data_IF_009331680573
#
_entry.id   IF_009331680573
#
_cell.length_a   1.000
_cell.length_b   1.000
_cell.length_c   1.000
_cell.angle_alpha   90.00
_cell.angle_beta   90.00
_cell.angle_gamma   90.00
#
_symmetry.space_group_name_H-M   'P 1'
#
loop_
_entity.id
_entity.type
_entity.pdbx_description
1 polymer ?
#
# COMPACT_ATOMS: atom_id res chain seq x y z
N UNK A 1 0.12 13.79 -32.02
CA UNK A 1 0.03 13.91 -30.26
C UNK A 1 0.54 15.41 -29.91
N UNK A 2 -0.09 16.01 -28.97
CA UNK A 2 0.01 17.51 -28.50
C UNK A 2 0.54 17.78 -26.97
N UNK A 3 0.49 16.27 -26.90
CA UNK A 3 0.53 16.36 -25.03
C UNK A 3 1.12 14.70 -24.78
N UNK A 4 2.69 14.58 -23.87
CA UNK A 4 3.07 13.48 -23.40
C UNK A 4 2.56 13.21 -21.64
N UNK A 5 1.96 12.53 -21.26
CA UNK A 5 2.33 12.51 -19.59
C UNK A 5 3.09 11.07 -19.48
N UNK A 6 3.95 11.43 -18.65
CA UNK A 6 5.08 10.62 -18.05
C UNK A 6 5.08 10.20 -16.42
N UNK A 7 4.68 9.00 -16.51
CA UNK A 7 4.17 8.40 -14.46
C UNK A 7 5.64 8.33 -14.04
N UNK A 8 6.45 9.61 -13.62
CA UNK A 8 7.78 8.93 -12.83
C UNK A 8 7.56 7.47 -12.27
N UNK A 9 8.69 6.37 -12.58
CA UNK A 9 8.92 5.29 -11.19
C UNK A 9 9.46 5.79 -9.84
N UNK A 10 8.80 5.80 -8.62
CA UNK A 10 10.19 6.41 -7.99
C UNK A 10 11.38 5.48 -7.53
N UNK A 11 12.09 6.30 -6.73
CA UNK A 11 13.42 5.87 -6.29
C UNK A 11 13.76 4.37 -5.84
N UNK A 12 12.57 4.42 -5.30
CA UNK A 12 12.79 3.12 -4.28
C UNK A 12 12.34 1.58 -5.21
N UNK A 13 11.63 1.46 -6.57
CA UNK A 13 11.82 0.60 -7.21
C UNK A 13 13.03 0.17 -8.05
N UNK A 14 14.04 1.10 -8.30
CA UNK A 14 14.89 1.43 -8.81
C UNK A 14 16.06 0.21 -8.99
N UNK A 15 16.84 -0.90 -9.48
CA UNK A 15 17.97 -1.66 -9.01
C UNK A 15 18.76 -1.16 -8.48
N UNK A 16 19.33 0.12 -8.57
CA UNK A 16 20.09 1.35 -8.29
C UNK A 16 20.41 2.72 -8.97
N UNK A 17 20.62 4.07 -8.29
CA UNK A 17 19.83 5.16 -8.72
C UNK A 17 20.22 5.46 -10.21
N UNK A 18 19.02 5.97 -10.93
CA UNK A 18 18.97 6.12 -12.46
C UNK A 18 17.60 7.30 -12.63
N UNK A 19 17.99 8.73 -12.53
CA UNK A 19 17.15 9.67 -12.54
C UNK A 19 17.13 10.33 -13.32
N UNK A 20 17.44 9.93 -14.78
CA UNK A 20 18.16 10.81 -16.04
C UNK A 20 16.79 10.64 -16.98
N UNK A 21 15.66 10.75 -16.19
CA UNK A 21 14.66 10.57 -16.68
C UNK A 21 14.19 12.08 -16.19
N UNK A 22 14.05 12.33 -15.09
CA UNK A 22 13.68 13.27 -14.04
C UNK A 22 14.42 14.66 -15.03
N UNK A 23 16.00 14.45 -15.38
CA UNK A 23 16.52 15.50 -15.67
C UNK A 23 16.55 16.23 -17.33
N UNK A 24 15.65 15.01 -17.97
CA UNK A 24 15.04 15.03 -19.18
C UNK A 24 13.87 15.59 -19.55
N UNK A 25 13.04 15.81 -18.47
CA UNK A 25 11.57 16.02 -18.33
C UNK A 25 11.81 17.65 -18.05
N UNK A 26 12.67 17.89 -17.05
CA UNK A 26 13.42 19.29 -16.68
C UNK A 26 14.09 20.20 -18.39
N UNK A 27 14.42 19.33 -18.89
CA UNK A 27 15.19 20.03 -19.90
C UNK A 27 13.69 19.94 -21.12
N UNK A 28 13.27 19.01 -21.35
CA UNK A 28 12.08 19.38 -22.33
C UNK A 28 10.66 19.96 -21.39
N UNK A 29 10.90 20.97 -20.48
CA UNK A 29 9.93 22.53 -19.84
C UNK A 29 9.28 21.02 -19.24
N UNK A 30 8.53 20.17 -18.76
CA UNK A 30 7.64 19.38 -18.47
C UNK A 30 7.25 20.00 -16.56
N UNK A 31 5.90 19.77 -16.96
CA UNK A 31 5.34 20.25 -15.41
C UNK A 31 4.78 19.14 -14.77
N UNK A 32 5.06 19.31 -13.41
CA UNK A 32 4.11 18.69 -12.50
C UNK A 32 2.28 18.57 -12.39
N UNK A 33 1.99 17.23 -12.72
CA UNK A 33 0.49 17.40 -13.07
C UNK A 33 -0.09 16.93 -11.86
N UNK A 34 0.72 15.54 -11.21
CA UNK A 34 -0.23 15.14 -9.85
C UNK A 34 0.92 14.77 -9.24
N UNK A 35 1.17 15.25 -8.42
CA UNK A 35 2.05 14.70 -6.76
C UNK A 35 1.23 14.23 -5.99
N UNK A 36 1.33 12.47 -6.13
CA UNK A 36 0.69 11.64 -4.85
C UNK A 36 1.86 11.36 -3.73
N UNK A 37 1.68 11.10 -2.68
CA UNK A 37 2.68 10.98 -1.06
C UNK A 37 2.46 9.56 -0.84
N UNK A 38 2.89 8.50 -1.31
CA UNK A 38 3.07 7.27 -0.78
C UNK A 38 3.97 7.56 0.37
N UNK A 39 3.54 6.73 1.38
CA UNK A 39 4.39 6.27 2.93
C UNK A 39 4.97 5.02 2.82
N UNK A 40 6.41 4.55 3.05
CA UNK A 40 6.93 3.78 2.81
C UNK A 40 8.27 3.78 4.14
N UNK A 41 8.38 2.47 4.47
CA UNK A 41 9.43 2.18 5.51
C UNK A 41 10.29 1.48 5.19
N UNK A 42 11.66 0.99 5.68
CA UNK A 42 12.74 0.33 5.26
C UNK A 42 12.51 -0.93 7.01
N UNK A 43 11.85 -1.92 6.28
CA UNK A 43 12.06 -2.97 7.45
C UNK A 43 13.23 -2.68 8.37
N UNK A 44 14.21 -3.10 8.06
CA UNK A 44 15.22 -3.36 9.20
C UNK A 44 16.37 -1.62 9.31
N UNK A 45 15.51 -0.95 9.39
CA UNK A 45 15.56 0.71 10.14
C UNK A 45 15.32 0.67 11.11
N UNK A 46 16.19 1.33 11.94
CA UNK A 46 16.22 1.72 13.32
C UNK A 46 15.61 2.62 13.46
N UNK A 47 14.99 3.54 12.17
CA UNK A 47 14.10 5.09 12.03
C UNK A 47 12.99 5.22 12.22
N UNK A 48 12.62 3.72 12.46
CA UNK A 48 10.91 2.93 11.86
C UNK A 48 10.56 3.58 13.36
N UNK A 49 10.15 4.48 14.32
CA UNK A 49 9.54 4.62 15.19
C UNK A 49 7.99 4.89 15.32
N UNK A 50 7.55 3.55 15.69
CA UNK A 50 5.80 3.58 15.92
C UNK A 50 5.19 4.76 17.27
N UNK A 51 4.26 5.31 15.91
CA UNK A 51 3.62 6.24 17.14
C UNK A 51 3.38 5.08 18.85
N UNK A 52 2.92 5.95 20.08
CA UNK A 52 2.46 5.83 21.18
C UNK A 52 1.37 4.97 21.06
N UNK A 53 -0.06 5.40 20.51
CA UNK A 53 -1.08 4.91 20.31
C UNK A 53 -1.03 3.70 19.11
N UNK A 54 -0.51 3.57 18.51
CA UNK A 54 -0.30 2.42 17.16
C UNK A 54 0.26 1.46 17.93
N UNK A 55 1.60 1.46 18.90
CA UNK A 55 2.34 -0.08 19.60
C UNK A 55 1.22 0.14 20.77
N UNK A 56 0.69 0.70 21.11
CA UNK A 56 -0.83 0.21 22.21
C UNK A 56 -1.67 -0.62 21.10
N UNK A 57 -2.03 0.06 20.30
CA UNK A 57 -3.26 -0.81 19.47
C UNK A 57 -2.71 -2.05 18.59
N UNK A 58 -0.98 -2.19 18.71
CA UNK A 58 -0.92 -3.38 18.32
C UNK A 58 -0.52 -4.87 19.54
N UNK A 59 -0.44 -4.27 20.24
CA UNK A 59 0.06 -4.90 21.49
C UNK A 59 -1.55 -5.38 21.64
N UNK A 60 -2.80 -4.70 22.08
CA UNK A 60 -4.06 -5.15 22.10
C UNK A 60 -4.10 -6.30 21.35
N UNK A 61 -4.08 -5.71 19.79
CA UNK A 61 -4.15 -6.51 19.19
C UNK A 61 -3.86 -7.85 18.69
N UNK A 62 -2.60 -7.93 18.84
CA UNK A 62 -1.60 -9.33 19.56
C UNK A 62 -2.50 -10.34 20.63
N UNK A 63 -3.23 -9.52 21.45
CA UNK A 63 -3.69 -10.52 22.79
C UNK A 63 -5.14 -10.74 22.19
N UNK A 64 -5.26 -10.19 21.01
CA UNK A 64 -7.17 -10.29 20.54
C UNK A 64 -7.77 -11.60 20.58
N UNK A 65 -6.79 -12.73 19.88
CA UNK A 65 -7.03 -14.02 19.53
C UNK A 65 -6.86 -13.80 18.30
N UNK A 66 -6.83 -12.64 17.30
CA UNK A 66 -6.54 -12.75 15.82
C UNK A 66 -5.67 -13.33 14.90
N UNK A 67 -5.50 -14.10 14.06
CA UNK A 67 -4.89 -14.97 13.17
C UNK A 67 -4.48 -14.26 11.88
N UNK A 68 -3.29 -14.51 11.45
CA UNK A 68 -2.68 -13.97 10.13
C UNK A 68 -2.60 -14.98 8.91
N UNK A 69 -2.41 -15.58 8.03
CA UNK A 69 -2.53 -16.34 7.06
C UNK A 69 -2.24 -15.61 5.81
N UNK A 70 -1.40 -16.66 4.85
CA UNK A 70 -1.52 -16.15 3.26
C UNK A 70 -2.50 -16.91 2.79
N UNK A 71 -3.07 -15.81 2.30
CA UNK A 71 -4.40 -16.90 1.03
C UNK A 71 -4.28 -16.92 -0.20
N UNK A 72 -5.11 -17.75 -0.76
CA UNK A 72 -5.71 -17.68 -2.24
C UNK A 72 -6.74 -17.46 -3.03
N UNK A 73 -7.35 -17.39 -1.80
CA UNK A 73 -8.98 -16.78 -1.36
C UNK A 73 -9.23 -15.35 -2.06
N UNK A 74 -8.80 -14.86 -3.34
CA UNK A 74 -9.38 -13.71 -3.49
C UNK A 74 -10.73 -13.58 -3.93
N UNK A 75 -11.51 -14.45 -3.97
CA UNK A 75 -12.93 -14.05 -3.92
C UNK A 75 -13.53 -13.62 -2.42
N UNK A 76 -13.33 -14.13 -1.24
CA UNK A 76 -13.90 -13.78 0.04
C UNK A 76 -13.16 -12.60 0.05
N UNK A 77 -11.90 -12.22 -0.01
CA UNK A 77 -11.20 -10.75 0.38
C UNK A 77 -11.83 -9.47 -0.84
N UNK A 78 -12.22 -9.89 -2.28
CA UNK A 78 -13.02 -8.92 -3.05
C UNK A 78 -14.09 -8.79 -2.49
N UNK A 79 -14.80 -9.23 -2.04
CA UNK A 79 -16.19 -9.12 -1.14
C UNK A 79 -16.27 -8.43 0.00
N UNK A 80 -15.00 -8.32 0.60
CA UNK A 80 -14.77 -7.43 1.63
C UNK A 80 -13.95 -6.10 1.58
N UNK A 81 -13.74 -6.39 -0.09
CA UNK A 81 -12.98 -5.00 -0.56
C UNK A 81 -13.58 -4.33 -1.15
N UNK A 82 -15.10 -4.79 -1.69
CA UNK A 82 -15.89 -3.56 -2.83
C UNK A 82 -16.78 -3.48 -1.65
N UNK A 83 -16.90 -3.94 -0.53
CA UNK A 83 -17.83 -3.51 0.87
C UNK A 83 -17.33 -2.44 1.43
N UNK A 84 -15.90 -2.37 1.69
CA UNK A 84 -15.32 -1.42 2.68
C UNK A 84 -14.91 0.01 1.53
N UNK A 85 -15.22 -0.38 0.15
CA UNK A 85 -14.27 1.11 -0.73
C UNK A 85 -15.82 1.38 -1.18
N UNK A 86 -16.99 0.88 -1.30
CA UNK A 86 -18.45 1.45 -1.50
C UNK A 86 -19.14 2.18 -0.27
N UNK A 87 -18.48 1.55 0.90
CA UNK A 87 -18.87 2.16 2.79
C UNK A 87 -18.06 3.64 2.64
N UNK A 88 -16.91 3.45 2.22
CA UNK A 88 -16.06 4.31 2.45
C UNK A 88 -15.36 5.43 1.51
N UNK A 89 -15.84 5.14 0.09
CA UNK A 89 -15.48 6.03 -0.59
C UNK A 89 -16.25 6.08 -2.09
N UNK A 90 -17.22 5.18 -1.82
CA UNK A 90 -18.01 5.24 -2.95
C UNK A 90 -17.65 4.77 -4.62
N UNK A 91 -16.53 3.55 -4.14
CA UNK A 91 -15.95 3.31 -5.11
C UNK A 91 -15.78 2.02 -5.33
N UNK A 92 -15.07 1.24 -6.53
CA UNK A 92 -14.94 -0.47 -6.72
C UNK A 92 -13.62 -0.32 -6.72
N UNK A 93 -13.00 -1.60 -6.52
CA UNK A 93 -11.59 -1.88 -6.77
C UNK A 93 -11.18 -1.66 -8.60
N UNK A 94 -10.41 -0.93 -8.78
CA UNK A 94 -9.60 -0.77 -9.76
C UNK A 94 -9.77 -2.10 -10.71
N UNK A 95 -9.19 -3.14 -10.69
CA UNK A 95 -9.20 -4.46 -10.75
C UNK A 95 -10.46 -5.62 -10.40
N UNK A 96 -11.07 -6.31 -11.80
CA UNK A 96 -12.08 -7.38 -11.35
C UNK A 96 -11.34 -8.12 -10.21
N UNK A 97 -12.71 -9.46 -9.77
CA UNK A 97 -11.56 -10.58 -9.24
C UNK A 97 -11.08 -11.38 -9.98
N UNK A 98 -11.50 -11.39 -11.18
CA UNK A 98 -11.02 -12.58 -12.50
C UNK A 98 -9.65 -11.59 -13.26
N UNK A 99 -9.89 -10.72 -12.85
CA UNK A 99 -8.06 -9.74 -13.23
C UNK A 99 -7.42 -10.22 -12.13
N UNK A 100 -7.30 -10.20 -10.85
CA UNK A 100 -6.49 -10.43 -10.05
C UNK A 100 -6.21 -11.62 -10.20
N UNK A 101 -6.78 -12.22 -9.90
CA UNK A 101 -7.00 -13.70 -10.01
C UNK A 101 -6.52 -14.36 -11.24
N UNK A 102 -6.02 -13.43 -12.46
CA UNK A 102 -5.73 -13.98 -13.85
C UNK A 102 -4.04 -13.42 -13.05
N UNK A 103 -3.73 -12.19 -12.87
CA UNK A 103 -2.37 -11.80 -12.14
C UNK A 103 -2.00 -12.74 -11.45
N UNK A 104 -2.72 -13.48 -10.32
CA UNK A 104 -1.79 -13.79 -8.96
C UNK A 104 -1.49 -15.60 -10.26
N UNK A 105 -2.39 -16.17 -11.21
CA UNK A 105 -1.78 -17.01 -11.64
C UNK A 105 -0.87 -17.11 -12.66
N UNK A 106 -0.65 -15.59 -13.04
CA UNK A 106 1.20 -15.72 -13.89
C UNK A 106 1.71 -15.44 -12.92
N UNK A 107 1.95 -14.12 -12.10
CA UNK A 107 2.67 -14.18 -11.05
C UNK A 107 2.50 -14.27 -9.58
N UNK A 108 2.50 -15.75 -8.76
CA UNK A 108 2.26 -16.10 -7.85
C UNK A 108 3.34 -15.48 -6.37
N UNK A 109 4.12 -15.44 -6.88
CA UNK A 109 5.19 -14.92 -6.02
C UNK A 109 5.27 -13.38 -6.11
N UNK A 110 4.60 -12.83 -7.03
CA UNK A 110 4.52 -10.86 -6.84
C UNK A 110 3.02 -10.20 -6.34
N UNK A 111 2.16 -11.59 -6.57
CA UNK A 111 1.01 -11.07 -6.23
C UNK A 111 0.44 -12.22 -5.28
N UNK A 112 0.48 -11.41 -3.54
CA UNK A 112 0.31 -12.12 -2.49
C UNK A 112 -1.08 -11.47 -2.05
N UNK A 113 -1.97 -11.98 -1.17
CA UNK A 113 -3.07 -12.27 -0.53
C UNK A 113 -2.79 -12.24 0.59
N UNK A 114 -2.62 -11.82 2.09
CA UNK A 114 -2.41 -11.63 3.60
C UNK A 114 -3.74 -11.29 4.56
N UNK A 115 -4.42 -12.35 4.88
CA UNK A 115 -5.43 -11.91 6.02
C UNK A 115 -5.47 -12.14 7.50
N UNK A 116 -6.50 -11.38 7.71
CA UNK A 116 -6.73 -11.26 9.37
C UNK A 116 -7.70 -11.99 9.71
N UNK A 117 -7.89 -13.20 10.19
CA UNK A 117 -9.22 -13.85 10.83
C UNK A 117 -9.29 -14.08 12.10
N UNK A 118 -10.57 -13.85 12.35
CA UNK A 118 -11.24 -13.47 13.77
C UNK A 118 -12.41 -14.63 14.18
N UNK A 119 -11.97 -15.62 15.31
CA UNK A 119 -13.09 -16.59 15.23
C UNK A 119 -13.63 -17.38 13.69
N UNK A 120 -12.58 -17.63 12.92
CA UNK A 120 -12.28 -17.89 11.16
C UNK A 120 -13.39 -17.12 10.09
N UNK A 121 -13.69 -15.49 10.53
CA UNK A 121 -14.05 -14.50 10.14
C UNK A 121 -12.90 -13.62 9.16
N UNK A 122 -12.91 -13.58 8.28
CA UNK A 122 -12.10 -12.85 7.48
C UNK A 122 -12.91 -11.48 7.87
N UNK A 123 -11.67 -10.91 8.48
CA UNK A 123 -12.45 -9.04 9.36
C UNK A 123 -11.14 -7.93 8.54
N UNK A 124 -10.12 -8.51 7.99
CA UNK A 124 -8.88 -7.66 7.16
C UNK A 124 -8.13 -8.48 6.54
N UNK A 125 -7.77 -7.82 5.56
CA UNK A 125 -6.78 -8.59 4.69
C UNK A 125 -6.15 -6.91 3.78
N UNK A 126 -5.10 -7.76 2.94
CA UNK A 126 -4.09 -6.93 1.87
C UNK A 126 -3.52 -7.75 0.69
N UNK A 127 -3.93 -7.15 -0.32
CA UNK A 127 -2.95 -7.55 -1.73
C UNK A 127 -1.74 -6.72 -1.74
N UNK A 128 -0.45 -7.60 -1.69
CA UNK A 128 0.96 -6.92 -2.11
C UNK A 128 1.06 -6.80 -3.78
N UNK A 129 1.82 -6.42 -4.13
CA UNK A 129 2.20 -6.10 -5.44
C UNK A 129 3.90 -6.15 -5.02
N UNK A 130 4.40 -7.03 -5.36
CA UNK A 130 6.10 -7.48 -4.69
C UNK A 130 7.05 -7.50 -5.95
N UNK A 131 7.88 -6.41 -6.42
CA UNK A 131 9.45 -6.38 -7.11
C UNK A 131 10.36 -6.68 -6.15
N UNK A 132 11.59 -6.61 -6.97
CA UNK A 132 12.69 -7.25 -6.23
C UNK A 132 13.08 -6.02 -4.85
N UNK A 133 12.55 -4.54 -4.98
CA UNK A 133 13.37 -3.92 -3.56
C UNK A 133 11.83 -3.52 -2.70
N UNK A 134 10.55 -3.65 -3.60
CA UNK A 134 9.73 -3.19 -2.56
C UNK A 134 8.29 -4.32 -2.80
N UNK A 135 8.04 -4.76 -1.47
CA UNK A 135 6.77 -4.95 -1.24
C UNK A 135 5.35 -4.03 -1.02
N UNK A 136 4.69 -3.55 -1.90
CA UNK A 136 3.83 -2.68 -1.98
C UNK A 136 2.35 -2.80 -1.74
N UNK A 137 1.64 -2.43 -0.84
CA UNK A 137 0.18 -2.12 -0.69
C UNK A 137 -0.69 -1.96 -1.55
N UNK A 138 -1.28 -2.96 -2.48
CA UNK A 138 -2.08 -2.50 -3.44
C UNK A 138 -3.26 -2.30 -2.99
N UNK A 139 -4.80 -2.94 -1.84
CA UNK A 139 -5.44 -3.35 -1.84
C UNK A 139 -5.47 -3.61 -0.19
N UNK A 140 -5.76 -3.00 0.32
CA UNK A 140 -6.12 -3.80 2.04
C UNK A 140 -7.34 -2.43 2.36
N UNK A 141 -8.45 -3.93 3.12
CA UNK A 141 -9.45 -3.62 3.61
C UNK A 141 -9.81 -4.50 4.95
N UNK A 142 -10.74 -3.69 5.47
CA UNK A 142 -11.34 -4.18 6.80
C UNK A 142 -12.97 -3.87 7.21
N UNK A 143 -13.17 -5.39 8.02
CA UNK A 143 -14.82 -4.75 8.47
C UNK A 143 -14.27 -4.15 9.29
N UNK A 144 -15.95 -3.73 10.02
CA UNK A 144 -16.21 -3.14 11.17
C UNK A 144 -15.55 -3.49 12.07
N UNK A 145 -15.66 -4.78 12.44
CA UNK A 145 -15.27 -5.56 13.51
C UNK A 145 -13.29 -5.32 13.49
N UNK A 146 -13.71 -5.58 12.12
CA UNK A 146 -11.26 -5.41 12.04
C UNK A 146 -10.89 -4.24 12.29
N UNK A 147 -11.55 -2.81 12.00
CA UNK A 147 -11.25 -1.77 12.39
C UNK A 147 -11.39 -1.13 13.89
N UNK A 148 -12.48 -1.87 14.55
CA UNK A 148 -12.26 -1.97 16.30
C UNK A 148 -11.39 -2.62 16.73
N UNK A 149 -10.86 -3.60 15.74
CA UNK A 149 -9.46 -4.49 16.62
C UNK A 149 -8.41 -4.14 16.08
N UNK A 150 -8.45 -3.20 15.65
CA UNK A 150 -6.60 -2.43 14.38
C UNK A 150 -6.09 -3.90 13.95
N UNK A 151 -6.86 -4.58 13.05
CA UNK A 151 -6.45 -5.56 12.75
C UNK A 151 -5.70 -5.38 11.52
N UNK A 152 -5.83 -3.99 10.61
CA UNK A 152 -5.09 -3.68 9.54
C UNK A 152 -3.39 -2.88 10.07
N UNK A 153 -3.59 -2.81 11.15
CA UNK A 153 -2.15 -2.08 12.39
C UNK A 153 -1.86 -3.34 12.55
N UNK A 154 -2.66 -4.47 13.30
CA UNK A 154 -1.76 -5.62 13.63
C UNK A 154 -1.14 -6.72 12.27
N UNK A 155 -1.63 -6.53 10.89
CA UNK A 155 -1.57 -7.10 9.62
C UNK A 155 -0.34 -6.50 9.34
N UNK A 156 -0.23 -5.23 9.26
CA UNK A 156 1.33 -4.53 8.99
C UNK A 156 2.28 -4.70 9.65
N UNK A 157 2.08 -4.41 10.81
CA UNK A 157 3.30 -5.15 11.89
C UNK A 157 4.05 -6.44 11.59
N UNK A 158 3.09 -7.09 11.37
CA UNK A 158 3.50 -9.05 11.42
C UNK A 158 4.12 -9.05 9.44
N UNK A 159 3.66 -8.34 8.68
CA UNK A 159 4.05 -8.57 7.09
C UNK A 159 5.73 -7.38 7.87
N UNK A 160 5.87 -6.65 8.63
CA UNK A 160 6.93 -5.83 8.01
C UNK A 160 8.35 -6.61 9.01
N UNK A 161 7.74 -7.00 9.96
CA UNK A 161 8.50 -7.49 11.01
C UNK A 161 8.88 -8.84 10.67
N UNK A 162 8.46 -9.91 9.97
CA UNK A 162 8.30 -11.23 10.10
C UNK A 162 8.09 -11.49 8.43
N UNK A 163 7.14 -11.44 7.38
CA UNK A 163 7.09 -11.55 6.11
C UNK A 163 8.17 -10.72 4.89
N UNK A 164 7.90 -9.53 5.23
CA UNK A 164 9.28 -8.52 4.53
C UNK A 164 10.10 -7.71 5.11
N UNK A 165 10.90 -8.22 6.35
CA UNK A 165 11.71 -7.72 7.03
C UNK A 165 12.86 -7.70 6.28
N UNK A 166 13.45 -8.77 4.91
CA UNK A 166 14.47 -8.29 4.53
C UNK A 166 14.43 -7.23 2.91
N UNK A 167 13.24 -6.96 2.83
CA UNK A 167 13.01 -5.85 1.98
C UNK A 167 13.47 -4.80 1.96
N UNK A 168 14.38 -4.03 1.39
CA UNK A 168 14.51 -2.74 0.66
C UNK A 168 13.72 -1.80 1.64
N UNK A 169 12.34 -1.96 1.00
CA UNK A 169 11.10 -1.19 1.14
C UNK A 169 9.79 -1.71 1.02
N UNK A 170 8.93 -1.23 2.14
CA UNK A 170 7.40 -1.33 2.43
C UNK A 170 6.68 -0.95 2.00
N UNK A 171 5.88 -0.21 1.18
CA UNK A 171 5.32 0.65 0.77
C UNK A 171 3.75 0.60 1.07
N UNK A 172 3.27 1.21 1.69
CA UNK A 172 1.83 1.51 2.35
C UNK A 172 0.95 1.79 1.53
N UNK A 173 1.10 2.26 0.69
CA UNK A 173 0.91 3.42 -0.80
C UNK A 173 0.28 4.50 -0.48
N UNK A 174 0.02 5.60 -1.64
CA UNK A 174 -0.30 6.25 -1.40
C UNK A 174 -1.49 7.21 -0.44
N UNK A 175 -1.40 8.10 -0.10
CA UNK A 175 -2.81 8.96 0.56
C UNK A 175 -3.23 9.95 0.42
N UNK A 176 -3.10 10.25 -0.94
CA UNK A 176 -3.97 11.18 -1.38
C UNK A 176 -5.29 11.02 -2.34
N UNK A 177 -5.85 12.02 -2.34
CA UNK A 177 -7.15 12.19 -3.10
C UNK A 177 -7.14 13.08 -4.32
N UNK A 178 -8.21 12.89 -5.36
CA UNK A 178 -8.20 14.16 -6.26
C UNK A 178 -6.91 14.19 -7.01
N UNK A 179 -6.60 13.77 -7.97
CA UNK A 179 -5.15 13.97 -8.38
C UNK A 179 -4.25 14.48 -7.27
N UNK A 180 -3.69 14.09 -6.16
CA UNK A 180 -2.75 14.31 -5.41
C UNK A 180 -3.01 15.82 -4.63
N UNK A 181 -4.32 16.55 -5.03
CA UNK A 181 -4.43 17.69 -4.19
C UNK A 181 -5.50 17.85 -2.94
N UNK A 182 -5.94 16.65 -2.73
CA UNK A 182 -6.21 16.49 -1.27
C UNK A 182 -5.55 15.71 -0.45
N UNK A 183 -5.03 15.67 0.56
CA UNK A 183 -4.17 15.06 1.67
C UNK A 183 -5.12 14.19 2.41
N UNK A 184 -5.21 12.96 2.43
CA UNK A 184 -5.84 11.86 3.69
C UNK A 184 -4.94 12.14 5.08
N UNK A 185 -5.27 13.62 6.03
CA UNK A 185 -4.30 13.63 6.85
C UNK A 185 -4.26 11.95 8.12
N UNK A 186 -5.75 11.72 8.29
CA UNK A 186 -5.93 10.48 8.75
C UNK A 186 -4.79 9.10 8.54
N UNK A 187 -5.14 8.83 7.59
CA UNK A 187 -4.66 7.94 6.24
C UNK A 187 -3.15 7.80 6.47
N UNK A 188 -2.50 8.63 6.23
CA UNK A 188 -1.18 9.24 5.86
C UNK A 188 -0.88 9.18 7.91
N UNK A 189 -1.35 9.49 8.53
CA UNK A 189 -0.34 9.40 9.73
C UNK A 189 -0.59 8.28 10.72
N UNK A 190 -1.78 7.16 10.20
CA UNK A 190 -1.66 5.84 10.27
C UNK A 190 -0.74 5.37 10.00
N UNK A 191 -0.15 5.69 8.68
CA UNK A 191 1.44 4.70 7.87
C UNK A 191 2.43 5.10 8.48
N UNK A 192 2.76 6.55 9.08
CA UNK A 192 3.45 7.06 9.70
C UNK A 192 3.51 6.60 11.26
N UNK A 193 2.30 6.75 12.01
CA UNK A 193 2.25 5.59 12.62
C UNK A 193 3.13 4.36 13.15
N UNK A 194 2.83 3.62 11.86
CA UNK A 194 4.15 2.05 11.57
C UNK A 194 5.21 2.57 11.01
N UNK A 195 5.96 3.35 11.35
CA UNK A 195 7.38 4.07 11.10
C UNK A 195 7.67 4.68 9.52
N UNK A 196 6.32 4.87 8.75
CA UNK A 196 6.43 4.93 7.09
C UNK A 196 6.98 6.34 7.09
N UNK A 197 7.51 6.35 6.07
CA UNK A 197 8.13 8.20 5.79
C UNK A 197 7.44 8.68 4.27
N UNK A 198 7.36 9.65 3.93
CA UNK A 198 6.90 10.17 2.47
C UNK A 198 7.66 10.15 1.04
N UNK A 199 7.26 9.26 0.36
CA UNK A 199 7.89 8.89 -1.04
C UNK A 199 6.82 9.93 -1.94
N UNK A 200 7.40 10.89 -2.88
CA UNK A 200 6.09 11.86 -3.80
C UNK A 200 6.84 10.36 -5.85
N UNK A 201 5.19 10.66 -5.93
CA UNK A 201 5.02 9.57 -6.84
C UNK A 201 4.63 10.71 -7.95
N UNK A 202 5.55 11.03 -8.65
CA UNK A 202 4.85 12.30 -9.66
C UNK A 202 4.69 12.03 -11.16
N UNK A 203 3.67 12.50 -11.40
CA UNK A 203 3.23 12.26 -12.87
C UNK A 203 3.30 13.59 -13.59
N UNK A 204 4.60 13.70 -14.41
CA UNK A 204 4.70 15.20 -15.41
C UNK A 204 4.22 14.65 -16.59
N UNK A 205 4.04 16.51 -17.09
CA UNK A 205 3.25 16.72 -18.45
C UNK A 205 3.82 17.34 -19.30
N UNK A 206 4.09 16.88 -20.71
CA UNK A 206 5.05 17.84 -21.54
C UNK A 206 4.09 18.24 -23.01
N UNK A 207 4.08 19.60 -22.96
CA UNK A 207 3.45 19.89 -24.54
C UNK A 207 4.67 19.60 -25.43
N UNK A 208 4.18 19.27 -26.81
CA UNK A 208 5.14 18.43 -27.61
C UNK A 208 4.61 19.64 -28.89
#
# INVERSE_FOLDING_TARGET
>A
FCTLIYKAIPHIYHKYPAEEDLYALFRHKATIETCNLSTTAIPTSTYNKYGNSTKLNIKKAVLSGMTIEESQNFSEFWQLLDKHLMLRHNATPVHSLEEIELLHSHFPQNIRLFEVRFEKELIAGCVFYITDNVAHSQYTASSEIGMKMNAVAFLHNHLLHNVFVNFPYYDFGISNENNGLFLNTGLISQKEGLGGRGIAYNIYKIQL
#
